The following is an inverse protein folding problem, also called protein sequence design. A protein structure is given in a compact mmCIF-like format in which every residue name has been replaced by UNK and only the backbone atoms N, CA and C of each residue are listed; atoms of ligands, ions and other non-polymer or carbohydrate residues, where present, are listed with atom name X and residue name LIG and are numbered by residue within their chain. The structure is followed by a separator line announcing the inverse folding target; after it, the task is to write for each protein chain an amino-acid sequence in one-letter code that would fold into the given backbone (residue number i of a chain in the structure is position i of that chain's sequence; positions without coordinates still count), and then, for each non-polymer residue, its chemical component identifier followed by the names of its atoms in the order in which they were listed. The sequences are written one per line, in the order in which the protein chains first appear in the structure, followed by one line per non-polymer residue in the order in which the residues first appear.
data_IF_481137365111
#
_entry.id   IF_481137365111
#
_cell.length_a   1.000
_cell.length_b   1.000
_cell.length_c   1.000
_cell.angle_alpha   90.00
_cell.angle_beta   90.00
_cell.angle_gamma   90.00
#
_symmetry.space_group_name_H-M   'P 1'
#
loop_
_entity.id
_entity.type
_entity.pdbx_description
1 polymer ?
#
# COMPACT_ATOMS: atom_id res chain seq x y z
N UNK A 1 25.48 -16.62 12.02
CA UNK A 1 25.16 -15.43 11.07
C UNK A 1 25.85 -15.99 9.79
N UNK A 2 24.78 -15.67 8.62
CA UNK A 2 25.01 -16.53 7.90
C UNK A 2 26.29 -15.71 6.82
N UNK A 3 27.22 -14.89 7.25
CA UNK A 3 28.53 -14.75 6.72
C UNK A 3 28.68 -13.95 5.73
N UNK A 4 27.26 -13.10 4.87
CA UNK A 4 27.49 -12.67 3.78
C UNK A 4 27.14 -13.95 2.50
N UNK A 5 27.05 -15.45 2.68
CA UNK A 5 27.18 -16.19 1.86
C UNK A 5 26.48 -15.97 0.06
N UNK A 6 27.33 -15.91 -0.34
CA UNK A 6 26.47 -15.50 -2.30
C UNK A 6 25.94 -16.86 -2.20
N UNK A 7 26.38 -17.89 -2.53
CA UNK A 7 25.10 -19.32 -2.38
C UNK A 7 23.89 -19.09 -1.78
N UNK A 8 23.89 -19.07 -0.46
CA UNK A 8 22.65 -18.57 0.21
C UNK A 8 21.90 -17.54 0.01
N UNK A 9 22.71 -16.48 -0.95
CA UNK A 9 21.71 -15.05 -1.07
C UNK A 9 21.02 -15.59 -2.35
N UNK A 10 21.91 -16.12 -3.50
CA UNK A 10 21.35 -16.85 -4.84
C UNK A 10 20.14 -17.41 -4.57
N UNK A 11 20.27 -18.13 -3.62
CA UNK A 11 18.94 -19.64 -2.82
C UNK A 11 17.71 -18.76 -2.81
N UNK A 12 17.68 -17.69 -1.94
CA UNK A 12 16.74 -16.72 -1.70
C UNK A 12 16.15 -15.90 -2.44
N UNK A 13 17.06 -15.33 -3.62
CA UNK A 13 16.69 -14.82 -4.69
C UNK A 13 15.88 -15.25 -6.04
N UNK A 14 16.26 -16.51 -6.06
CA UNK A 14 15.50 -18.15 -6.75
C UNK A 14 14.35 -18.45 -5.96
N UNK A 15 13.82 -18.81 -4.89
CA UNK A 15 12.82 -18.60 -3.72
C UNK A 15 12.17 -17.90 -3.93
N UNK A 16 12.31 -16.29 -3.85
CA UNK A 16 11.78 -14.95 -4.14
C UNK A 16 10.47 -14.99 -5.11
N UNK A 17 11.79 -14.90 -6.32
CA UNK A 17 11.46 -14.92 -7.50
C UNK A 17 10.70 -15.79 -7.88
N UNK A 18 10.41 -17.15 -7.79
CA UNK A 18 8.99 -18.31 -7.77
C UNK A 18 8.47 -17.40 -7.30
N UNK A 19 8.09 -17.15 -5.98
CA UNK A 19 7.09 -16.81 -5.26
C UNK A 19 6.44 -15.44 -6.10
N UNK A 20 7.36 -14.60 -5.99
CA UNK A 20 6.56 -13.08 -7.22
C UNK A 20 6.33 -13.25 -8.30
N UNK A 21 6.79 -14.36 -8.99
CA UNK A 21 6.14 -14.56 -10.25
C UNK A 21 4.84 -15.45 -10.22
N UNK A 22 4.36 -16.17 -9.29
CA UNK A 22 2.88 -16.66 -8.74
C UNK A 22 1.80 -15.45 -8.63
N UNK A 23 2.70 -14.59 -7.54
CA UNK A 23 1.67 -13.31 -6.90
C UNK A 23 1.37 -12.28 -8.13
N UNK A 24 2.54 -12.61 -9.62
CA UNK A 24 1.77 -12.02 -10.67
C UNK A 24 3.06 -10.94 -10.99
N UNK A 25 4.30 -10.88 -10.49
CA UNK A 25 5.11 -9.53 -10.56
C UNK A 25 6.05 -9.91 -11.68
N UNK A 26 7.00 -9.19 -12.44
CA UNK A 26 7.98 -9.84 -13.27
C UNK A 26 9.28 -9.93 -12.30
N UNK A 27 9.64 -10.70 -12.32
CA UNK A 27 10.82 -10.98 -11.16
C UNK A 27 12.36 -10.17 -11.68
N UNK A 28 12.32 -9.96 -13.31
CA UNK A 28 13.56 -8.96 -13.99
C UNK A 28 13.30 -7.44 -13.93
N UNK A 29 11.77 -7.17 -13.15
CA UNK A 29 12.08 -5.53 -12.69
C UNK A 29 12.06 -5.62 -11.63
N UNK A 30 12.55 -6.68 -10.69
CA UNK A 30 13.07 -6.79 -9.11
C UNK A 30 13.97 -6.17 -8.75
N UNK A 31 14.85 -5.47 -8.47
CA UNK A 31 16.08 -5.46 -7.47
C UNK A 31 16.13 -6.14 -6.08
N UNK A 32 17.10 -7.35 -6.20
CA UNK A 32 17.49 -8.05 -4.99
C UNK A 32 18.51 -7.15 -4.53
N UNK A 33 18.47 -6.52 -3.40
CA UNK A 33 19.54 -6.33 -2.12
C UNK A 33 20.01 -6.54 -1.23
N UNK A 34 20.64 -7.41 -0.69
CA UNK A 34 21.47 -7.85 0.46
C UNK A 34 21.13 -7.03 1.64
N UNK A 35 21.07 -6.68 2.42
CA UNK A 35 20.83 -5.84 3.45
C UNK A 35 21.28 -5.88 4.85
N UNK A 36 21.84 -5.12 5.78
CA UNK A 36 21.99 -6.08 7.29
C UNK A 36 21.08 -4.84 8.33
N UNK A 37 20.30 -5.25 8.69
CA UNK A 37 19.48 -4.14 9.76
C UNK A 37 20.66 -3.88 10.53
N UNK A 38 21.25 -4.56 11.23
CA UNK A 38 21.90 -4.38 12.56
C UNK A 38 23.67 -3.83 12.29
N UNK A 39 24.10 -3.79 11.15
CA UNK A 39 25.18 -2.64 10.85
C UNK A 39 25.51 -2.11 9.94
N UNK A 40 23.93 -1.86 9.22
CA UNK A 40 23.76 -0.36 8.14
C UNK A 40 24.84 -0.82 6.89
N UNK A 41 25.26 -2.29 6.94
CA UNK A 41 25.47 -2.39 5.39
C UNK A 41 23.92 -1.88 4.23
N UNK A 42 24.60 -1.79 3.07
CA UNK A 42 23.71 -0.93 2.46
C UNK A 42 22.19 0.01 2.61
N UNK A 43 22.44 0.52 4.00
CA UNK A 43 21.32 0.91 4.44
C UNK A 43 21.24 2.97 4.54
N UNK A 44 22.41 3.61 4.11
CA UNK A 44 22.44 4.47 3.52
C UNK A 44 23.78 5.63 3.90
N UNK A 45 24.43 6.39 2.93
CA UNK A 45 24.74 8.05 3.29
C UNK A 45 24.00 8.89 3.14
N UNK A 46 23.64 10.12 4.05
CA UNK A 46 22.84 10.98 4.39
C UNK A 46 22.22 11.69 2.98
N UNK A 47 21.12 12.22 3.39
CA UNK A 47 19.81 13.14 2.27
C UNK A 47 19.77 14.13 3.44
N UNK A 48 19.73 15.52 2.66
CA UNK A 48 19.16 16.62 3.14
C UNK A 48 19.85 17.06 4.53
N UNK A 49 20.80 18.20 4.23
CA UNK A 49 20.50 19.42 5.75
C UNK A 49 19.47 20.11 5.80
N UNK A 50 18.64 19.78 7.14
CA UNK A 50 17.72 20.84 7.44
C UNK A 50 16.46 20.49 7.19
N UNK A 51 16.31 19.35 7.94
CA UNK A 51 15.00 18.49 8.25
C UNK A 51 14.81 17.58 9.57
N UNK A 52 14.21 17.90 10.45
CA UNK A 52 14.34 17.54 12.03
C UNK A 52 13.82 15.88 12.10
N UNK A 53 14.53 15.34 12.51
CA UNK A 53 13.94 13.43 12.80
C UNK A 53 12.48 13.44 13.37
N UNK A 54 11.95 14.87 13.96
CA UNK A 54 10.80 14.69 14.63
C UNK A 54 9.52 15.07 13.85
N UNK A 55 10.06 15.64 12.96
CA UNK A 55 9.29 16.21 11.69
C UNK A 55 8.79 15.23 10.82
N UNK A 56 9.81 14.48 10.39
CA UNK A 56 9.53 12.91 9.39
C UNK A 56 9.17 11.61 10.67
N UNK A 57 8.50 11.10 9.74
CA UNK A 57 7.41 10.01 10.21
C UNK A 57 7.24 8.63 9.26
N UNK A 58 7.12 7.08 9.29
CA UNK A 58 6.71 6.47 8.65
C UNK A 58 5.88 6.73 7.89
N UNK A 59 5.49 6.72 6.92
CA UNK A 59 3.90 7.22 6.34
C UNK A 59 4.32 8.45 5.53
N UNK A 60 5.09 9.14 5.79
CA UNK A 60 5.21 10.72 4.78
C UNK A 60 5.91 10.06 3.41
N UNK A 61 5.91 10.97 2.54
CA UNK A 61 6.20 10.72 0.97
C UNK A 61 7.28 11.84 0.64
N UNK A 62 8.37 11.06 0.38
CA UNK A 62 9.16 12.45 -0.32
C UNK A 62 9.04 12.76 -2.00
N UNK A 63 8.83 13.88 -2.34
CA UNK A 63 8.70 14.13 -3.72
C UNK A 63 9.39 15.48 -3.98
N UNK A 64 9.12 15.36 -5.11
CA UNK A 64 10.00 16.71 -6.26
C UNK A 64 9.02 17.88 -5.60
N UNK A 65 9.52 18.93 -4.94
CA UNK A 65 9.15 20.29 -4.98
C UNK A 65 8.22 20.95 -6.60
N UNK A 66 9.49 20.56 -7.27
CA UNK A 66 8.92 21.23 -8.84
C UNK A 66 8.30 20.62 -9.41
N UNK A 67 8.01 19.63 -9.30
CA UNK A 67 7.76 18.43 -10.12
C UNK A 67 6.25 17.58 -9.47
N UNK A 68 5.41 18.32 -9.35
CA UNK A 68 3.84 17.71 -8.69
C UNK A 68 4.52 17.00 -7.22
N UNK A 69 4.70 18.06 -6.32
CA UNK A 69 4.39 17.55 -4.98
C UNK A 69 3.31 16.46 -4.52
N UNK A 70 4.04 15.99 -3.66
CA UNK A 70 3.09 14.81 -2.50
C UNK A 70 1.96 15.78 -2.01
N UNK A 71 0.78 15.39 -1.77
CA UNK A 71 -0.49 15.93 -1.21
C UNK A 71 -0.91 15.16 -0.48
N UNK A 72 -1.50 15.68 0.79
CA UNK A 72 -2.11 14.95 1.92
C UNK A 72 -3.23 14.88 1.24
N UNK A 73 -4.27 13.46 1.22
CA UNK A 73 -5.51 13.50 0.75
C UNK A 73 -6.21 13.29 1.78
N UNK A 74 -7.61 14.46 1.75
CA UNK A 74 -8.66 14.36 2.65
C UNK A 74 -9.76 13.41 2.79
N UNK A 75 -9.83 13.04 1.56
CA UNK A 75 -10.31 11.70 1.49
C UNK A 75 -10.20 11.49 -0.01
N UNK A 76 -10.58 10.33 -0.53
CA UNK A 76 -10.25 9.33 -1.93
C UNK A 76 -11.10 8.08 -2.43
N UNK A 77 -11.60 8.43 -3.36
CA UNK A 77 -12.26 7.60 -3.98
C UNK A 77 -11.37 6.03 -4.74
N UNK A 78 -11.74 5.25 -4.06
CA UNK A 78 -11.13 3.62 -4.53
C UNK A 78 -12.62 2.81 -4.89
N UNK A 79 -11.16 2.11 -5.66
CA UNK A 79 -12.11 0.59 -6.21
C UNK A 79 -11.88 -0.46 -5.00
N UNK A 80 -12.49 -0.84 -4.01
CA UNK A 80 -12.45 -1.93 -2.91
C UNK A 80 -13.11 -3.24 -3.64
N UNK A 81 -12.26 -4.14 -3.88
CA UNK A 81 -12.27 -5.78 -4.23
C UNK A 81 -12.46 -6.46 -2.36
N UNK A 82 -13.29 -6.95 -2.22
CA UNK A 82 -13.44 -7.34 -1.30
C UNK A 82 -13.01 -8.90 -1.04
N UNK A 83 -11.99 -9.78 -0.12
CA UNK A 83 -11.77 -10.52 -0.04
C UNK A 83 -12.43 -11.44 0.84
N UNK A 84 -11.72 -12.64 1.66
CA UNK A 84 -12.55 -13.20 2.57
C UNK A 84 -12.45 -12.59 3.87
N UNK A 85 -13.57 -11.89 4.05
CA UNK A 85 -14.17 -11.23 5.46
C UNK A 85 -15.29 -11.47 5.90
N UNK A 86 -15.77 -12.19 7.00
CA UNK A 86 -16.26 -13.17 7.67
C UNK A 86 -17.69 -12.23 7.79
N UNK A 87 -18.17 -10.66 7.80
CA UNK A 87 -19.34 -9.71 7.86
C UNK A 87 -19.16 -9.02 6.36
N UNK A 88 -20.27 -8.30 6.80
CA UNK A 88 -20.65 -7.03 6.09
C UNK A 88 -19.97 -5.61 6.35
N UNK A 89 -19.71 -5.28 5.40
CA UNK A 89 -18.61 -3.95 5.55
C UNK A 89 -19.72 -3.04 4.77
N UNK A 90 -20.17 -2.00 5.47
CA UNK A 90 -20.78 -0.39 5.49
C UNK A 90 -20.33 0.51 5.55
N UNK A 91 -21.25 1.51 5.25
CA UNK A 91 -20.83 2.58 5.58
C UNK A 91 -20.36 3.25 7.05
N UNK A 92 -19.14 3.76 7.64
CA UNK A 92 -19.09 4.28 8.87
C UNK A 92 -17.91 2.39 9.62
N UNK A 93 -17.62 1.58 8.62
CA UNK A 93 -16.36 0.68 9.05
C UNK A 93 -15.00 1.18 8.78
N UNK A 94 -14.23 1.15 9.59
CA UNK A 94 -12.60 1.85 9.63
C UNK A 94 -11.82 0.59 9.92
N UNK A 95 -11.49 -0.12 9.00
CA UNK A 95 -10.21 -1.19 8.58
C UNK A 95 -9.51 0.21 8.84
N UNK A 96 -8.15 -0.91 9.02
CA UNK A 96 -6.95 -0.33 8.57
C UNK A 96 -6.22 -0.82 7.62
N UNK A 97 -5.37 0.74 6.76
CA UNK A 97 -5.07 0.53 5.20
C UNK A 97 -3.97 0.32 5.51
N UNK A 98 -3.18 -0.55 4.96
CA UNK A 98 -1.66 -0.25 4.61
C UNK A 98 -1.82 0.16 3.15
N UNK A 99 -0.91 1.31 3.12
CA UNK A 99 -0.65 2.14 1.77
C UNK A 99 0.53 2.18 1.63
N UNK A 100 1.68 1.93 0.47
CA UNK A 100 3.22 1.57 0.80
C UNK A 100 3.92 1.55 2.01
N UNK A 101 4.32 2.59 2.69
CA UNK A 101 4.95 2.63 4.30
C UNK A 101 3.77 3.34 4.94
N UNK A 102 2.57 3.55 4.61
CA UNK A 102 1.76 4.17 5.28
C UNK A 102 0.36 3.47 6.19
N UNK A 103 0.14 2.94 7.79
CA UNK A 103 -0.57 2.29 8.07
C UNK A 103 -1.63 2.80 8.70
N UNK A 104 -2.91 3.58 8.24
CA UNK A 104 -3.53 4.54 8.84
C UNK A 104 -5.11 3.43 8.95
N UNK A 105 -5.81 3.58 10.03
CA UNK A 105 -7.33 3.56 9.78
C UNK A 105 -7.96 4.46 8.93
N UNK A 106 -8.66 4.19 7.74
CA UNK A 106 -9.54 4.53 6.88
C UNK A 106 -11.12 4.19 7.05
N UNK A 107 -12.02 5.45 7.25
CA UNK A 107 -12.91 5.43 7.42
C UNK A 107 -13.97 5.16 6.18
N UNK A 108 -14.47 4.07 5.69
CA UNK A 108 -15.29 3.70 4.68
C UNK A 108 -16.84 5.30 5.31
N UNK A 109 -16.55 5.85 4.24
CA UNK A 109 -17.57 7.61 4.40
C UNK A 109 -18.38 6.93 3.58
N UNK A 110 -18.20 6.60 2.62
CA UNK A 110 -19.55 6.02 1.62
C UNK A 110 -19.17 5.15 0.58
N UNK A 111 -19.82 4.09 0.45
CA UNK A 111 -20.09 3.02 -1.04
C UNK A 111 -20.85 4.15 -2.16
N UNK A 112 -20.06 4.53 -3.02
CA UNK A 112 -21.19 5.14 -4.29
C UNK A 112 -21.61 4.18 -4.88
N UNK A 113 -21.16 2.98 -5.72
CA UNK A 113 -21.39 1.85 -6.02
C UNK A 113 -20.98 0.61 -6.22
N UNK A 114 -21.86 -0.54 -6.41
CA UNK A 114 -21.39 -1.99 -6.54
C UNK A 114 -21.13 -2.21 -7.71
N UNK A 115 -19.79 -2.38 -8.22
CA UNK A 115 -19.25 -2.67 -9.68
C UNK A 115 -19.16 -4.12 -9.61
N UNK A 116 -19.15 -4.89 -11.16
CA UNK A 116 -18.68 -5.82 -11.84
C UNK A 116 -17.12 -5.95 -11.64
N UNK A 117 -16.51 -7.14 -10.41
CA UNK A 117 -15.14 -6.89 -10.77
C UNK A 117 -14.34 -7.08 -12.08
N UNK A 118 -14.59 -7.66 -12.70
CA UNK A 118 -14.22 -7.93 -13.97
C UNK A 118 -14.58 -6.65 -15.26
N UNK A 119 -15.36 -6.34 -14.82
CA UNK A 119 -16.13 -5.29 -16.38
C UNK A 119 -15.80 -3.76 -15.80
N UNK A 120 -15.77 -3.48 -14.51
CA UNK A 120 -15.77 -2.14 -13.86
C UNK A 120 -17.44 -1.74 -13.84
N UNK A 121 -18.36 -3.15 -14.42
CA UNK A 121 -19.50 -1.67 -14.74
C UNK A 121 -20.41 -1.90 -13.26
N UNK A 122 -20.90 -0.82 -13.39
CA UNK A 122 -21.56 -0.57 -12.22
C UNK A 122 -23.25 -1.57 -12.26
N UNK A 123 -23.29 -2.35 -11.10
CA UNK A 123 -24.70 -3.15 -10.76
C UNK A 123 -25.43 -2.64 -9.73
N UNK A 124 -25.15 -1.49 -9.03
CA UNK A 124 -26.16 -0.99 -7.66
C UNK A 124 -25.55 0.21 -7.22
N UNK A 125 -26.22 1.16 -7.01
CA UNK A 125 -25.64 2.64 -6.81
C UNK A 125 -26.00 2.66 -5.13
N UNK A 126 -25.25 3.27 -4.45
CA UNK A 126 -25.79 3.70 -3.37
C UNK A 126 -25.72 1.92 -2.32
N UNK A 127 -25.20 0.92 -2.48
CA UNK A 127 -25.24 -0.22 -2.06
C UNK A 127 -25.16 -0.11 -0.08
N UNK A 128 -26.03 -0.40 0.14
CA UNK A 128 -25.94 -0.52 2.67
C UNK A 128 -24.76 -0.98 2.65
N UNK A 129 -24.67 -1.91 2.38
CA UNK A 129 -23.17 -3.09 2.67
C UNK A 129 -22.77 -3.84 1.11
N UNK A 130 -21.65 -3.95 1.37
CA UNK A 130 -20.92 -5.02 0.55
C UNK A 130 -20.05 -6.28 1.02
N UNK A 131 -19.77 -7.61 0.88
CA UNK A 131 -19.48 -8.54 1.61
C UNK A 131 -18.04 -9.35 0.44
N UNK A 132 -17.92 -10.33 1.36
CA UNK A 132 -16.66 -11.34 0.49
C UNK A 132 -17.69 -11.76 -1.44
N UNK A 133 -16.38 -11.16 -2.02
CA UNK A 133 -16.55 -11.37 -3.07
C UNK A 133 -17.24 -10.03 -4.01
N UNK A 134 -17.75 -9.23 -3.45
CA UNK A 134 -18.08 -7.99 -4.05
C UNK A 134 -16.98 -7.43 -4.20
N UNK A 135 -17.29 -6.36 -5.51
CA UNK A 135 -16.16 -5.20 -5.53
C UNK A 135 -17.18 -3.93 -5.49
N UNK A 136 -16.43 -2.30 -5.00
CA UNK A 136 -17.01 -1.15 -5.18
C UNK A 136 -16.42 -0.08 -5.17
N UNK A 137 -16.95 0.85 -5.54
CA UNK A 137 -16.08 2.16 -5.55
C UNK A 137 -16.70 2.63 -4.02
N UNK A 138 -15.87 3.09 -3.07
CA UNK A 138 -16.27 3.58 -1.78
C UNK A 138 -15.68 4.77 -1.52
N UNK A 139 -15.75 5.85 -1.16
CA UNK A 139 -14.88 7.37 -0.68
C UNK A 139 -14.57 6.63 0.93
N UNK A 140 -13.39 6.91 1.26
CA UNK A 140 -12.56 6.29 2.24
C UNK A 140 -11.86 7.62 2.86
N UNK A 141 -11.86 7.95 3.96
CA UNK A 141 -11.45 8.89 5.24
C UNK A 141 -10.68 8.31 5.71
N UNK A 142 -9.04 8.56 5.42
CA UNK A 142 -7.84 8.32 6.60
C UNK A 142 -8.29 9.13 8.05
N UNK A 143 -7.83 8.72 9.05
CA UNK A 143 -8.32 9.06 10.18
C UNK A 143 -6.99 10.43 10.96
N UNK A 144 -5.82 9.45 10.24
CA UNK A 144 -4.58 10.49 10.00
C UNK A 144 -3.90 11.36 8.74
N UNK A 145 -3.41 12.06 8.91
CA UNK A 145 -3.33 12.78 7.38
C UNK A 145 -2.22 11.44 6.61
N UNK A 146 -2.73 11.41 5.52
CA UNK A 146 -2.14 10.32 4.39
C UNK A 146 -2.01 10.69 3.17
N UNK A 147 -1.16 10.51 2.78
CA UNK A 147 -0.57 10.94 0.93
C UNK A 147 -0.97 9.56 0.50
N UNK A 148 -1.83 9.81 -0.65
CA UNK A 148 -2.07 8.71 -1.57
C UNK A 148 -2.23 9.56 -3.44
N UNK A 149 -1.68 8.50 -3.91
CA UNK A 149 -1.20 9.35 -5.77
C UNK A 149 -2.73 9.07 -5.97
N UNK A 150 -2.83 9.52 -7.41
CA UNK A 150 -4.44 9.72 -8.17
C UNK A 150 -3.51 8.67 -9.49
#
# INVERSE_FOLDING_TARGET
TTKWSEDRYNEIVKETSNFIKKVGYNPKSVAFVPISGWHGDNMLEESAKNVSVKDIRRGNVASDSKNDPAKEAASFTAQVIILNHPGQIGAGYAPVLDCHTAHIACKFQELVEKIDRRTGKSIEAAPKFVKSGDACIAVLVPSKPMCVEE
#
